data_IF_019489418268
#
_entry.id   IF_019489418268
#
_cell.length_a   1.000
_cell.length_b   1.000
_cell.length_c   1.000
_cell.angle_alpha   90.00
_cell.angle_beta   90.00
_cell.angle_gamma   90.00
#
_symmetry.space_group_name_H-M   'P 1'
#
loop_
_entity.id
_entity.type
_entity.pdbx_description
1 polymer ?
#
# COMPACT_ATOMS: atom_id res chain seq x y z
N UNK A 1 -4.66 11.63 29.45
CA UNK A 1 -4.95 10.81 28.38
C UNK A 1 -5.93 11.32 27.64
N UNK A 2 -5.29 11.55 26.62
CA UNK A 2 -6.36 12.01 25.37
C UNK A 2 -7.04 10.70 24.96
N UNK A 3 -8.83 10.80 24.74
CA UNK A 3 -9.56 10.21 24.81
C UNK A 3 -9.56 9.29 23.41
N UNK A 4 -9.11 8.30 22.71
CA UNK A 4 -9.47 8.07 21.61
C UNK A 4 -10.61 7.83 20.67
N UNK A 5 -10.66 8.77 19.54
CA UNK A 5 -11.68 8.90 18.69
C UNK A 5 -12.41 7.45 18.41
N UNK A 6 -13.50 7.52 18.49
CA UNK A 6 -14.08 6.26 17.28
C UNK A 6 -14.21 7.10 16.10
N UNK A 7 -13.96 6.96 14.90
CA UNK A 7 -14.43 6.84 13.69
C UNK A 7 -15.67 6.03 13.15
N UNK A 8 -16.98 6.60 12.93
CA UNK A 8 -18.10 5.97 12.21
C UNK A 8 -17.90 5.27 11.17
N UNK A 9 -18.47 4.64 10.34
CA UNK A 9 -18.88 4.85 8.95
C UNK A 9 -19.94 6.13 8.60
N UNK A 10 -19.79 6.64 6.84
CA UNK A 10 -20.28 7.40 6.73
C UNK A 10 -21.25 6.65 5.29
N UNK A 11 -22.40 6.03 5.65
CA UNK A 11 -23.34 5.73 4.52
C UNK A 11 -24.68 7.06 4.42
N UNK A 12 -24.75 7.22 3.13
CA UNK A 12 -25.75 8.07 2.64
C UNK A 12 -25.66 9.37 3.53
N UNK A 13 -24.47 10.10 3.72
CA UNK A 13 -24.39 11.22 4.52
C UNK A 13 -24.05 11.14 5.74
N UNK A 14 -24.24 10.15 6.87
CA UNK A 14 -24.70 9.95 7.75
C UNK A 14 -23.91 8.98 8.96
N UNK A 15 -23.28 9.57 9.53
CA UNK A 15 -22.63 8.78 10.97
C UNK A 15 -23.55 7.62 11.19
N UNK A 16 -23.12 5.83 10.93
CA UNK A 16 -23.19 4.88 11.07
C UNK A 16 -22.93 4.05 11.77
N UNK A 17 -23.29 3.57 12.99
CA UNK A 17 -22.39 2.99 14.11
C UNK A 17 -22.51 1.39 13.29
N UNK A 18 -21.83 0.55 13.18
CA UNK A 18 -22.11 -1.03 12.42
C UNK A 18 -22.44 -1.61 13.27
N UNK A 19 -23.51 -2.64 13.37
CA UNK A 19 -24.04 -3.88 13.87
C UNK A 19 -23.26 -5.04 14.32
N UNK A 20 -21.63 -4.83 13.67
CA UNK A 20 -20.86 -6.03 14.00
C UNK A 20 -19.90 -5.96 15.67
N UNK A 21 -19.20 -7.12 15.42
CA UNK A 21 -18.58 -6.78 16.33
C UNK A 21 -16.86 -6.12 16.71
N UNK A 22 -16.67 -6.18 15.61
CA UNK A 22 -15.19 -5.43 16.18
C UNK A 22 -15.32 -4.04 16.24
N UNK A 23 -14.40 -3.54 16.97
CA UNK A 23 -13.64 -2.05 16.59
C UNK A 23 -12.16 -2.32 16.70
N UNK A 24 -11.86 -1.88 15.53
CA UNK A 24 -10.46 -1.70 15.46
C UNK A 24 -9.70 -0.69 15.88
N UNK A 25 -8.38 -1.09 17.14
CA UNK A 25 -7.65 0.15 17.83
C UNK A 25 -6.46 0.15 16.70
N UNK A 26 -6.36 1.29 16.20
CA UNK A 26 -4.98 1.35 15.58
C UNK A 26 -3.98 1.87 16.68
N UNK A 27 -3.06 1.47 16.90
CA UNK A 27 -1.60 1.41 17.79
C UNK A 27 -0.92 2.53 16.98
N UNK A 28 -0.12 3.33 17.52
CA UNK A 28 0.75 4.05 17.17
C UNK A 28 1.81 2.72 17.34
N UNK A 29 2.73 2.72 17.01
CA UNK A 29 4.02 1.40 17.10
C UNK A 29 5.05 2.70 17.97
N UNK A 30 5.28 3.77 16.88
CA UNK A 30 5.88 5.01 17.26
C UNK A 30 6.08 5.35 18.80
N UNK A 31 4.46 5.95 18.96
CA UNK A 31 4.17 6.90 20.31
C UNK A 31 3.56 5.84 21.56
N UNK A 32 3.24 4.42 21.31
CA UNK A 32 3.31 3.55 21.93
C UNK A 32 1.63 4.17 22.67
N UNK A 33 0.77 4.35 21.91
CA UNK A 33 -0.39 5.11 22.30
C UNK A 33 -1.74 4.63 21.66
N UNK A 34 -2.78 4.56 21.54
CA UNK A 34 -3.96 4.31 20.67
C UNK A 34 -4.21 5.62 20.11
N UNK A 35 -4.32 5.71 18.62
CA UNK A 35 -4.41 6.79 18.37
C UNK A 35 -5.93 6.99 17.89
N UNK A 36 -6.75 6.09 17.25
CA UNK A 36 -7.97 6.15 16.48
C UNK A 36 -8.42 4.49 16.20
N UNK A 37 -9.84 5.02 16.72
CA UNK A 37 -10.79 3.25 16.57
C UNK A 37 -11.60 3.32 15.40
N UNK A 38 -11.74 2.36 14.80
CA UNK A 38 -12.30 2.10 13.50
C UNK A 38 -13.27 1.01 13.58
N UNK A 39 -14.45 1.20 12.94
CA UNK A 39 -15.45 0.30 13.55
C UNK A 39 -15.49 -0.74 12.02
N UNK A 40 -15.48 -1.71 12.03
CA UNK A 40 -15.70 -2.50 10.94
C UNK A 40 -16.81 -3.02 10.10
N UNK A 41 -16.72 -2.47 9.15
CA UNK A 41 -18.08 -2.77 8.49
C UNK A 41 -18.14 -4.02 7.96
N UNK A 42 -19.71 -4.35 8.01
CA UNK A 42 -20.29 -5.61 7.70
C UNK A 42 -20.68 -5.95 5.78
N UNK A 43 -20.64 -7.08 5.53
CA UNK A 43 -21.51 -7.34 4.43
C UNK A 43 -22.94 -6.36 4.16
N UNK A 44 -23.28 -6.34 5.13
CA UNK A 44 -25.40 -5.39 5.01
C UNK A 44 -24.76 -3.78 4.95
N UNK A 45 -23.46 -3.21 6.08
CA UNK A 45 -22.99 -1.85 5.77
C UNK A 45 -22.08 -1.97 4.38
N UNK A 46 -21.67 -2.33 3.34
CA UNK A 46 -21.37 -2.56 2.27
C UNK A 46 -22.19 -2.34 1.08
N UNK A 47 -23.41 -3.15 1.58
CA UNK A 47 -24.33 -3.36 0.50
C UNK A 47 -25.19 -1.54 0.35
N UNK A 48 -25.42 -1.24 1.94
CA UNK A 48 -26.28 -0.05 2.15
C UNK A 48 -25.20 1.03 1.90
N UNK A 49 -24.12 1.16 1.30
CA UNK A 49 -22.76 2.01 1.02
C UNK A 49 -23.73 1.82 -0.65
N UNK A 50 -23.49 0.76 -1.60
CA UNK A 50 -23.89 0.53 -2.73
C UNK A 50 -24.84 1.12 -2.80
N UNK A 51 -26.31 0.83 -2.42
CA UNK A 51 -27.65 1.53 -2.44
C UNK A 51 -27.41 2.67 -2.37
N UNK A 52 -26.52 3.59 -1.50
CA UNK A 52 -27.01 4.68 -1.45
C UNK A 52 -26.25 5.70 -2.05
N UNK A 53 -25.07 5.03 -3.24
CA UNK A 53 -24.53 5.23 -4.01
C UNK A 53 -25.11 5.40 -5.26
N UNK A 54 -26.32 4.37 -5.70
CA UNK A 54 -26.89 4.42 -6.94
C UNK A 54 -28.02 5.07 -6.86
N UNK A 55 -28.62 5.49 -5.11
CA UNK A 55 -29.94 5.95 -5.14
C UNK A 55 -29.38 7.47 -5.77
N UNK A 56 -28.17 8.01 -5.36
CA UNK A 56 -27.67 9.31 -5.80
C UNK A 56 -27.28 9.55 -6.99
N UNK A 57 -26.98 8.41 -7.52
CA UNK A 57 -26.17 8.35 -9.40
C UNK A 57 -27.59 8.57 -10.66
N UNK A 58 -28.72 8.12 -9.69
CA UNK A 58 -30.48 8.12 -10.26
C UNK A 58 -30.33 9.96 -10.68
N UNK A 59 -30.33 11.16 -9.60
CA UNK A 59 -30.21 11.94 -9.78
C UNK A 59 -28.77 12.63 -10.69
N UNK A 60 -27.92 12.29 -10.23
CA UNK A 60 -26.37 12.63 -10.61
C UNK A 60 -26.18 12.63 -11.92
N UNK A 61 -26.97 11.37 -12.71
CA UNK A 61 -26.53 10.90 -14.38
C UNK A 61 -27.42 12.25 -14.83
N UNK A 62 -28.77 12.73 -14.39
CA UNK A 62 -29.54 13.72 -15.28
C UNK A 62 -28.83 14.97 -15.08
N UNK A 63 -27.73 15.50 -14.30
CA UNK A 63 -27.15 16.78 -13.53
C UNK A 63 -26.46 17.25 -15.49
N UNK A 64 -26.72 18.56 -15.28
CA UNK A 64 -25.76 19.16 -16.29
C UNK A 64 -24.48 19.26 -16.33
N UNK A 65 -23.79 18.92 -17.06
CA UNK A 65 -22.20 19.18 -17.01
C UNK A 65 -21.41 20.25 -16.71
N UNK A 66 -22.14 21.81 -16.58
CA UNK A 66 -21.41 22.60 -15.60
C UNK A 66 -22.39 22.76 -14.48
N UNK A 67 -23.14 21.69 -13.71
CA UNK A 67 -23.54 21.52 -12.74
C UNK A 67 -22.00 20.63 -11.76
N UNK A 68 -22.16 19.11 -12.70
CA UNK A 68 -20.74 18.29 -12.38
C UNK A 68 -19.74 19.32 -12.02
N UNK A 69 -19.32 19.86 -13.34
CA UNK A 69 -18.25 20.56 -13.23
C UNK A 69 -17.83 21.37 -11.50
N UNK A 70 -19.09 22.29 -11.31
CA UNK A 70 -18.76 23.63 -9.98
C UNK A 70 -18.59 22.40 -9.00
N UNK A 71 -19.66 21.42 -8.47
CA UNK A 71 -19.20 20.32 -7.73
C UNK A 71 -17.94 19.94 -7.36
N UNK A 72 -17.49 19.13 -8.82
CA UNK A 72 -16.69 18.72 -8.68
C UNK A 72 -15.16 19.57 -8.61
N UNK A 73 -15.08 20.82 -9.11
CA UNK A 73 -14.25 22.31 -8.73
C UNK A 73 -14.12 22.39 -7.25
N UNK A 74 -15.47 22.63 -6.58
CA UNK A 74 -15.92 22.46 -5.04
C UNK A 74 -14.83 20.93 -4.48
N UNK A 75 -15.38 20.37 -4.64
CA UNK A 75 -14.53 19.23 -4.21
C UNK A 75 -13.19 19.30 -4.67
N UNK A 76 -12.61 19.62 -5.32
CA UNK A 76 -11.18 19.66 -5.49
C UNK A 76 -10.05 20.60 -4.56
N UNK A 77 -11.25 21.60 -4.59
CA UNK A 77 -10.59 23.33 -3.77
C UNK A 77 -10.72 22.97 -2.44
N UNK A 78 -12.08 21.89 -1.87
CA UNK A 78 -11.92 21.25 -0.40
C UNK A 78 -10.64 20.39 -0.30
N UNK A 79 -10.31 19.46 -0.98
CA UNK A 79 -8.94 18.29 -0.86
C UNK A 79 -7.92 19.08 -0.67
N UNK A 80 -7.82 20.32 -1.27
CA UNK A 80 -6.61 21.10 -1.47
C UNK A 80 -6.28 21.83 -0.08
N UNK A 81 -7.58 22.44 0.52
CA UNK A 81 -7.34 23.37 1.73
C UNK A 81 -7.15 22.48 2.58
N UNK A 82 -7.67 20.88 2.46
CA UNK A 82 -7.53 19.94 4.06
C UNK A 82 -6.64 18.66 3.39
N UNK A 83 -5.73 19.32 2.37
CA UNK A 83 -4.54 18.30 2.28
C UNK A 83 -3.55 17.55 3.41
N UNK A 84 -3.63 18.35 4.52
CA UNK A 84 -2.93 18.13 5.65
C UNK A 84 -3.39 17.17 6.44
N UNK A 85 -4.41 17.21 6.35
CA UNK A 85 -5.73 16.34 6.89
C UNK A 85 -5.80 15.04 6.20
N UNK A 86 -5.66 15.05 4.91
CA UNK A 86 -5.78 14.06 3.90
C UNK A 86 -4.38 13.16 3.93
N UNK A 87 -3.46 13.74 3.70
CA UNK A 87 -2.40 13.25 3.57
C UNK A 87 -2.10 12.36 4.93
N UNK A 88 -2.39 13.01 6.12
CA UNK A 88 -2.20 12.12 7.39
C UNK A 88 -3.15 11.08 7.89
N UNK A 89 -4.51 11.15 6.92
CA UNK A 89 -5.51 10.25 6.98
C UNK A 89 -4.37 8.85 5.81
N UNK A 90 -4.64 9.20 4.77
CA UNK A 90 -3.84 8.33 3.78
C UNK A 90 -2.34 7.60 4.64
N UNK A 91 -2.06 8.37 5.08
CA UNK A 91 -0.41 7.52 5.76
C UNK A 91 -0.75 7.01 7.02
N UNK A 92 -2.19 7.22 7.54
CA UNK A 92 -2.66 6.34 8.63
C UNK A 92 -3.56 5.21 8.45
N UNK A 93 -3.43 5.01 6.99
CA UNK A 93 -4.53 3.69 6.11
C UNK A 93 -6.09 4.03 6.28
N UNK A 94 -6.01 5.24 6.48
CA UNK A 94 -7.83 5.81 6.61
C UNK A 94 -8.62 6.42 5.17
N UNK A 95 -7.62 6.44 4.44
CA UNK A 95 -8.08 7.03 3.22
C UNK A 95 -8.22 6.30 1.87
N UNK A 96 -8.51 5.88 0.86
CA UNK A 96 -8.79 5.58 -0.11
C UNK A 96 -8.80 6.61 -1.15
N UNK A 97 -7.93 6.49 -2.22
CA UNK A 97 -8.07 7.63 -3.25
C UNK A 97 -8.41 6.67 -4.85
N UNK A 98 -9.49 6.50 -5.08
CA UNK A 98 -9.97 6.49 -6.71
C UNK A 98 -9.78 7.04 -7.70
N UNK A 99 -8.62 7.09 -8.76
CA UNK A 99 -8.79 7.88 -9.84
C UNK A 99 -9.06 6.57 -11.15
N UNK A 100 -9.92 7.27 -11.97
CA UNK A 100 -10.18 6.71 -13.40
C UNK A 100 -8.77 7.13 -14.56
N UNK A 101 -8.67 5.78 -15.29
CA UNK A 101 -7.74 6.23 -16.64
C UNK A 101 -8.96 5.53 -17.72
N UNK A 102 -8.00 6.01 -19.03
CA UNK A 102 -8.68 5.76 -19.98
C UNK A 102 -7.73 4.25 -20.95
N UNK A 103 -6.87 4.14 -20.42
CA UNK A 103 -6.03 3.18 -20.96
C UNK A 103 -5.05 2.54 -19.73
N UNK A 104 -4.03 1.59 -20.17
CA UNK A 104 -2.80 1.35 -19.31
C UNK A 104 -1.89 1.83 -19.35
N UNK A 105 -1.68 2.74 -20.24
CA UNK A 105 -0.17 3.81 -20.14
C UNK A 105 -0.75 4.77 -18.97
N UNK A 106 -1.55 5.52 -19.28
CA UNK A 106 -2.11 6.24 -18.34
C UNK A 106 -1.95 5.66 -16.73
N UNK A 107 -3.04 4.86 -16.57
CA UNK A 107 -2.75 3.63 -15.48
C UNK A 107 -1.44 3.42 -14.68
N UNK A 108 -0.46 2.90 -15.90
CA UNK A 108 1.30 2.87 -15.11
C UNK A 108 1.78 4.43 -15.01
N UNK A 109 1.44 5.80 -15.55
CA UNK A 109 2.18 6.68 -15.10
C UNK A 109 1.56 7.32 -14.24
N UNK A 110 0.61 7.30 -13.70
CA UNK A 110 -0.73 7.35 -12.68
C UNK A 110 0.52 6.39 -11.34
N UNK A 111 0.18 5.63 -11.57
CA UNK A 111 1.10 4.86 -10.02
C UNK A 111 2.26 5.07 -9.86
N UNK A 112 3.43 5.33 -11.22
CA UNK A 112 4.49 5.79 -11.03
C UNK A 112 4.78 7.43 -10.63
N UNK A 113 3.87 8.16 -11.04
CA UNK A 113 3.96 10.00 -10.52
C UNK A 113 3.85 9.99 -9.18
N UNK A 114 3.68 8.68 -8.12
CA UNK A 114 3.59 8.65 -6.78
C UNK A 114 5.19 8.78 -6.04
N UNK A 115 5.22 9.43 -5.71
CA UNK A 115 6.59 9.47 -4.41
C UNK A 115 7.31 8.13 -4.07
N UNK A 116 6.25 7.32 -3.30
CA UNK A 116 5.86 6.30 -2.60
C UNK A 116 6.22 4.93 -3.78
N UNK A 117 7.10 3.91 -3.40
CA UNK A 117 6.87 2.98 -4.13
C UNK A 117 7.23 1.44 -3.52
N UNK A 118 6.36 1.28 -2.13
CA UNK A 118 6.53 0.09 -1.56
C UNK A 118 5.91 -1.12 -2.27
N UNK A 119 4.44 -1.20 -2.86
CA UNK A 119 3.72 -2.34 -3.17
C UNK A 119 2.76 -1.79 -3.89
N UNK A 120 2.41 -2.55 -5.48
CA UNK A 120 1.17 -2.24 -6.29
C UNK A 120 0.73 -3.92 -6.32
N UNK A 121 -0.82 -3.45 -6.63
CA UNK A 121 -1.90 -4.62 -7.45
C UNK A 121 -2.41 -4.38 -8.53
N UNK A 122 -2.15 -5.28 -9.54
CA UNK A 122 -3.14 -5.38 -10.68
C UNK A 122 -4.38 -6.99 -10.66
N UNK A 123 -5.15 -6.16 -10.89
CA UNK A 123 -6.65 -7.10 -10.78
C UNK A 123 -7.03 -7.15 -12.23
N UNK A 124 -6.79 -8.48 -13.21
CA UNK A 124 -7.42 -8.53 -14.75
C UNK A 124 -7.37 -9.93 -14.78
N UNK A 125 -8.38 -10.02 -15.32
CA UNK A 125 -9.04 -11.34 -15.59
C UNK A 125 -7.62 -11.81 -17.10
N UNK A 126 -7.28 -11.46 -17.66
CA UNK A 126 -6.69 -11.41 -18.36
C UNK A 126 -4.70 -10.81 -18.16
N UNK A 127 -4.30 -12.44 -17.73
CA UNK A 127 -3.08 -12.39 -17.22
C UNK A 127 -2.10 -11.76 -17.91
N UNK A 128 -2.23 -11.80 -18.67
CA UNK A 128 -0.71 -11.18 -20.18
C UNK A 128 -0.75 -9.98 -20.09
N UNK A 129 -1.94 -9.49 -20.07
CA UNK A 129 -2.42 -8.06 -19.69
C UNK A 129 -1.77 -7.35 -18.36
N UNK A 130 -2.16 -8.43 -17.35
CA UNK A 130 -1.40 -7.88 -15.59
C UNK A 130 -0.36 -7.84 -15.64
N UNK A 131 0.87 -8.78 -16.29
CA UNK A 131 1.92 -8.76 -16.02
C UNK A 131 2.39 -8.02 -16.94
N UNK A 132 2.09 -7.78 -18.19
CA UNK A 132 2.27 -6.50 -18.58
C UNK A 132 2.41 -5.38 -18.13
N UNK A 133 1.51 -5.15 -17.54
CA UNK A 133 1.25 -3.30 -16.68
C UNK A 133 2.05 -3.87 -15.56
N UNK A 134 2.32 -4.53 -14.68
CA UNK A 134 2.63 -5.22 -13.22
C UNK A 134 4.31 -5.03 -13.73
N UNK A 135 5.18 -5.58 -14.74
CA UNK A 135 6.66 -4.91 -15.14
C UNK A 135 6.93 -3.91 -15.16
N UNK A 136 5.67 -2.76 -15.30
CA UNK A 136 6.79 -1.47 -15.25
C UNK A 136 5.78 -0.59 -14.21
N UNK A 137 5.52 -1.21 -13.45
CA UNK A 137 5.27 -0.56 -12.07
C UNK A 137 6.17 -0.39 -11.30
N UNK A 138 7.04 0.88 -11.10
CA UNK A 138 8.08 0.99 -10.00
C UNK A 138 7.95 0.96 -9.06
N UNK A 139 7.88 0.28 -8.33
CA UNK A 139 7.39 -0.43 -6.87
C UNK A 139 8.38 -1.69 -6.38
N UNK A 140 8.90 -1.68 -5.05
CA UNK A 140 9.57 -2.99 -4.78
C UNK A 140 8.76 -4.32 -4.85
N UNK A 141 7.46 -4.34 -5.07
CA UNK A 141 6.56 -5.49 -4.74
C UNK A 141 5.33 -5.21 -5.86
N UNK A 142 5.06 -6.08 -6.88
CA UNK A 142 3.68 -6.15 -7.98
C UNK A 142 2.84 -7.37 -7.53
N UNK A 143 1.99 -7.07 -6.94
CA UNK A 143 1.02 -8.92 -6.75
C UNK A 143 -0.07 -8.91 -8.23
N UNK A 144 -0.51 -9.64 -8.86
CA UNK A 144 -1.53 -9.86 -9.67
C UNK A 144 -2.34 -11.08 -9.13
N UNK A 145 -3.54 -10.14 -9.31
CA UNK A 145 -4.85 -10.64 -9.02
C UNK A 145 -4.79 -11.67 -6.75
N UNK A 146 -4.31 -10.80 -6.33
CA UNK A 146 -3.72 -11.54 -4.86
C UNK A 146 -4.13 -9.87 -3.99
N UNK A 147 -5.68 -10.47 -3.17
CA UNK A 147 -5.96 -9.53 -2.29
C UNK A 147 -4.45 -8.59 -1.66
N UNK A 148 -4.07 -7.05 -1.60
CA UNK A 148 -3.47 -6.46 -1.79
C UNK A 148 -2.38 -6.60 -0.13
N UNK A 149 -0.98 -6.50 -0.08
CA UNK A 149 -0.11 -6.15 1.07
C UNK A 149 1.45 -6.49 1.55
N UNK A 150 2.19 -6.01 1.73
CA UNK A 150 3.30 -7.24 2.54
C UNK A 150 2.72 -7.96 3.73
N UNK A 151 1.39 -7.13 4.29
CA UNK A 151 1.35 -8.31 5.54
C UNK A 151 0.84 -9.95 5.30
N UNK A 152 0.91 -10.06 3.73
CA UNK A 152 0.05 -10.95 3.69
C UNK A 152 1.47 -12.47 2.69
N UNK A 153 2.15 -11.46 2.58
CA UNK A 153 3.77 -12.29 2.03
C UNK A 153 3.98 -13.26 2.80
N UNK A 154 4.79 -14.03 2.30
CA UNK A 154 5.52 -15.06 2.87
C UNK A 154 6.72 -15.04 3.84
N UNK A 155 6.90 -14.84 4.72
CA UNK A 155 8.17 -14.30 5.56
C UNK A 155 9.88 -14.86 4.80
N UNK A 156 9.21 -15.75 3.35
CA UNK A 156 10.81 -16.39 3.16
C UNK A 156 10.71 -14.80 1.21
N UNK A 157 9.65 -14.60 1.16
CA UNK A 157 9.60 -13.12 0.03
C UNK A 157 10.08 -11.83 0.27
N UNK A 158 11.21 -11.05 -0.52
CA UNK A 158 11.64 -10.16 -0.36
C UNK A 158 10.58 -9.04 -0.51
N UNK A 159 10.47 -8.18 0.17
CA UNK A 159 9.64 -7.06 0.55
C UNK A 159 10.99 -5.45 0.03
N UNK A 160 10.92 -5.30 -1.66
CA UNK A 160 11.78 -4.44 -2.05
C UNK A 160 11.38 -3.27 -1.63
N UNK A 161 11.79 -2.32 -1.15
CA UNK A 161 11.86 -0.93 -1.19
C UNK A 161 12.35 -0.05 -2.57
N UNK A 162 11.37 0.82 -3.50
CA UNK A 162 11.67 1.82 -3.85
C UNK A 162 11.73 3.19 -3.93
N UNK A 163 11.90 4.27 -4.34
CA UNK A 163 11.58 5.70 -4.62
C UNK A 163 11.80 6.07 -3.15
N UNK A 164 11.14 6.85 -2.50
CA UNK A 164 11.32 7.69 -1.03
C UNK A 164 10.63 6.39 -0.12
N UNK A 165 10.45 5.27 -0.27
CA UNK A 165 10.07 4.29 0.50
C UNK A 165 11.15 3.78 0.86
N UNK A 166 12.25 4.05 0.23
CA UNK A 166 13.64 3.49 0.71
C UNK A 166 14.26 2.50 -0.58
N UNK A 167 15.27 2.20 -0.10
CA UNK A 167 16.53 1.47 -0.96
C UNK A 167 17.00 -0.09 -0.56
N UNK A 168 16.81 -0.63 0.53
CA UNK A 168 16.65 -1.76 0.85
C UNK A 168 15.99 -2.89 0.69
N UNK A 169 16.59 -4.10 0.75
CA UNK A 169 14.73 -4.94 0.78
C UNK A 169 14.96 -5.35 2.22
N UNK A 170 13.40 -5.88 2.49
CA UNK A 170 13.33 -6.33 3.88
C UNK A 170 12.78 -8.07 3.86
N UNK A 171 12.78 -8.62 5.05
CA UNK A 171 12.26 -9.77 4.72
C UNK A 171 13.24 -11.24 4.24
N UNK A 172 12.60 -12.34 4.47
CA UNK A 172 13.79 -13.04 3.70
C UNK A 172 14.89 -13.33 4.30
N UNK A 173 15.68 -14.11 3.62
CA UNK A 173 17.93 -13.96 3.69
C UNK A 173 17.88 -12.42 2.74
N UNK A 174 16.88 -11.87 1.96
CA UNK A 174 17.47 -10.68 1.07
C UNK A 174 17.61 -9.55 2.37
N UNK A 175 16.80 -9.48 3.14
CA UNK A 175 16.83 -8.68 4.41
C UNK A 175 18.02 -8.53 5.45
N UNK A 176 18.03 -9.60 5.48
CA UNK A 176 19.21 -10.36 6.92
C UNK A 176 20.65 -9.90 5.65
N UNK A 177 20.76 -10.13 3.93
CA UNK A 177 22.05 -9.68 3.80
C UNK A 177 22.27 -7.84 3.51
N UNK A 178 21.42 -7.59 3.94
CA UNK A 178 21.61 -5.87 3.84
C UNK A 178 22.09 -5.32 5.72
N UNK A 179 21.88 -6.13 6.17
CA UNK A 179 22.69 -6.05 8.10
C UNK A 179 23.85 -6.96 8.11
N UNK A 180 24.33 -7.64 7.33
CA UNK A 180 24.83 -8.08 7.70
C UNK A 180 26.68 -7.91 6.51
N UNK A 181 27.71 -8.14 7.07
CA UNK A 181 29.03 -7.89 6.20
C UNK A 181 29.70 -9.31 5.81
N UNK A 182 29.67 -9.80 4.57
CA UNK A 182 30.57 -11.15 4.60
C UNK A 182 32.06 -10.90 5.22
N UNK A 183 32.41 -11.81 5.88
CA UNK A 183 33.62 -12.25 6.53
C UNK A 183 34.21 -13.45 6.06
N UNK A 184 35.27 -13.48 5.78
CA UNK A 184 36.36 -15.11 5.16
C UNK A 184 37.44 -14.77 6.08
N UNK A 185 37.31 -16.16 6.60
CA UNK A 185 38.90 -16.13 7.33
C UNK A 185 39.05 -17.59 6.34
N UNK A 186 40.38 -17.98 5.76
CA UNK A 186 40.95 -19.16 5.99
C UNK A 186 42.13 -19.44 6.92
N UNK A 187 41.74 -20.62 6.90
CA UNK A 187 42.77 -21.18 8.36
C UNK A 187 43.50 -22.42 6.96
N UNK A 188 45.01 -22.43 7.35
CA UNK A 188 45.79 -23.57 6.81
C UNK A 188 46.58 -24.11 7.92
N UNK A 189 46.98 -25.32 7.89
CA UNK A 189 48.35 -26.05 8.86
C UNK A 189 49.75 -25.12 7.73
N UNK A 190 50.39 -24.39 8.76
CA UNK A 190 51.51 -24.24 8.43
C UNK A 190 52.58 -25.05 7.67
N UNK A 191 52.21 -26.08 8.25
CA UNK A 191 53.18 -27.52 8.07
C UNK A 191 52.84 -27.74 6.64
N UNK A 192 51.43 -28.16 6.25
CA UNK A 192 51.09 -28.64 5.34
C UNK A 192 51.43 -27.55 4.09
N UNK A 193 51.01 -26.54 4.49
CA UNK A 193 51.21 -25.31 3.04
C UNK A 193 52.47 -25.36 2.72
N UNK A 194 53.20 -25.34 4.05
CA UNK A 194 55.01 -24.97 3.17
C UNK A 194 55.37 -26.57 2.64
N UNK A 195 54.53 -27.76 2.76
CA UNK A 195 55.24 -29.01 1.96
C UNK A 195 54.38 -28.95 1.20
N UNK A 196 52.86 -28.28 0.94
CA UNK A 196 52.67 -28.52 -0.52
C UNK A 196 53.43 -27.20 -1.47
N UNK A 197 53.61 -26.27 -0.90
CA UNK A 197 54.67 -24.86 -1.56
C UNK A 197 55.73 -25.91 -2.51
N UNK A 198 56.35 -26.63 -1.75
CA UNK A 198 57.69 -27.54 -1.38
C UNK A 198 57.64 -28.20 -2.87
N UNK A 199 56.24 -28.48 -2.86
CA UNK A 199 55.89 -29.81 -4.00
C UNK A 199 55.58 -28.49 -5.22
N UNK A 200 55.07 -27.59 -5.03
CA UNK A 200 54.85 -27.34 -6.25
C UNK A 200 55.56 -26.25 -7.27
N UNK A 201 57.07 -26.33 -6.50
CA UNK A 201 58.25 -25.70 -6.98
C UNK A 201 59.16 -26.18 -7.52
N UNK A 202 58.80 -28.00 -8.00
CA UNK A 202 59.23 -28.75 -8.83
C UNK A 202 58.68 -28.86 -9.80
#
# INVERSE_FOLDING_TARGET
MASVKTLPLIIDNKAVSPAGPAVVTNTSSYLKTDYVRYVSATPEDAVAAVESAQTAFRSWSQSLPRMRRTILEKTATLIRENEAELINFSFRGDALAVYTVDNDEEAIELANSTKYGLSAGVYSRDIARAMKVASRIEVGQTHVNFPMGTGWDEATLSVGLTKASGWAKQNGSYGLDEFLELRTITVTDPVEFAAGMAQMAQ
#
